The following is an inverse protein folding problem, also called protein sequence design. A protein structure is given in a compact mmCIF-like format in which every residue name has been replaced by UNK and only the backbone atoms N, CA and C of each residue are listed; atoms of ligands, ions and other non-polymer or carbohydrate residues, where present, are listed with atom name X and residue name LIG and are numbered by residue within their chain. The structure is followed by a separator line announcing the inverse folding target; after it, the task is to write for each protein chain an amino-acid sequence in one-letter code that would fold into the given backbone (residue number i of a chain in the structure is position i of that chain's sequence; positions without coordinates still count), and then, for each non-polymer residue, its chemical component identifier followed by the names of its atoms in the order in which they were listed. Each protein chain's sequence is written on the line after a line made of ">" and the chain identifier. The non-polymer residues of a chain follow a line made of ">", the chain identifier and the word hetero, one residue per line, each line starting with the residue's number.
data_IF_165036603452
#
_entry.id   IF_165036603452
#
_cell.length_a   1.000
_cell.length_b   1.000
_cell.length_c   1.000
_cell.angle_alpha   90.00
_cell.angle_beta   90.00
_cell.angle_gamma   90.00
#
_symmetry.space_group_name_H-M   'P 1'
#
loop_
_entity.id
_entity.type
_entity.pdbx_description
1 polymer ?
#
# COMPACT_ATOMS: atom_id res chain seq x y z
N UNK A 1 8.25 -22.24 7.46
CA UNK A 1 7.77 -21.01 8.27
C UNK A 1 7.69 -19.62 7.59
N UNK A 2 8.65 -19.51 6.72
CA UNK A 2 8.57 -18.20 5.73
C UNK A 2 7.25 -18.67 4.96
N UNK A 3 6.92 -19.22 4.26
CA UNK A 3 5.73 -19.59 3.23
C UNK A 3 4.36 -19.42 3.90
N UNK A 4 3.73 -19.41 5.59
CA UNK A 4 3.00 -19.29 5.87
C UNK A 4 3.06 -17.47 6.19
N UNK A 5 4.70 -16.90 6.51
CA UNK A 5 3.87 -15.44 6.68
C UNK A 5 4.25 -14.54 5.56
N UNK A 6 4.77 -15.17 4.24
CA UNK A 6 4.19 -14.47 2.89
C UNK A 6 2.45 -14.79 2.73
N UNK A 7 2.09 -15.93 3.07
CA UNK A 7 0.93 -16.11 2.51
C UNK A 7 -0.31 -14.93 3.64
N UNK A 8 -0.05 -14.81 4.68
CA UNK A 8 -0.63 -14.03 5.79
C UNK A 8 -0.28 -12.73 5.29
N UNK A 9 0.73 -12.21 4.86
CA UNK A 9 0.67 -10.78 4.66
C UNK A 9 0.15 -10.44 2.88
N UNK A 10 -0.12 -11.44 2.15
CA UNK A 10 -0.76 -11.32 1.04
C UNK A 10 -2.22 -11.84 1.47
N UNK A 11 -2.60 -12.44 1.98
CA UNK A 11 -4.19 -12.39 2.34
C UNK A 11 -4.45 -10.74 3.18
N UNK A 12 -3.51 -10.14 4.12
CA UNK A 12 -4.15 -9.01 4.80
C UNK A 12 -3.79 -7.99 3.64
N UNK A 13 -2.69 -7.99 2.52
CA UNK A 13 -2.82 -7.23 1.80
C UNK A 13 -4.05 -7.09 0.79
N UNK A 14 -4.89 -7.74 0.24
CA UNK A 14 -5.84 -8.27 -0.01
C UNK A 14 -6.65 -7.65 0.53
N UNK A 15 -7.14 -8.41 2.03
CA UNK A 15 -8.02 -8.01 2.64
C UNK A 15 -8.65 -6.47 2.65
N UNK A 16 -7.31 -5.40 3.19
CA UNK A 16 -7.28 -4.03 2.89
C UNK A 16 -7.53 -3.18 1.42
N UNK A 17 -7.32 -3.87 0.90
CA UNK A 17 -7.70 -3.58 -0.38
C UNK A 17 -9.18 -3.74 -1.13
N UNK A 18 -9.56 -5.32 -0.62
CA UNK A 18 -11.33 -5.04 -0.91
C UNK A 18 -11.84 -4.53 0.07
N UNK A 19 -11.28 -4.15 1.35
CA UNK A 19 -12.20 -3.16 2.15
C UNK A 19 -12.08 -1.85 1.77
N UNK A 20 -11.03 -0.97 1.35
CA UNK A 20 -10.75 0.08 0.46
C UNK A 20 -11.31 -0.03 -0.87
N UNK A 21 -11.24 -0.71 -2.10
CA UNK A 21 -12.50 -0.66 -2.57
C UNK A 21 -13.58 -0.39 -2.36
N UNK A 22 -14.30 -1.09 -1.56
CA UNK A 22 -15.75 -0.45 -1.38
C UNK A 22 -15.77 0.37 -0.57
N UNK A 23 -15.27 1.53 -0.38
CA UNK A 23 -15.33 2.48 -0.32
C UNK A 23 -14.91 3.94 -1.17
N UNK A 24 -14.83 3.56 -2.41
CA UNK A 24 -14.33 4.34 -3.47
C UNK A 24 -15.91 3.81 -4.73
N UNK A 25 -16.60 5.02 -4.06
CA UNK A 25 -17.46 5.36 -4.81
C UNK A 25 -17.59 5.88 -6.56
N UNK A 26 -16.59 6.40 -6.81
CA UNK A 26 -16.35 6.63 -8.38
C UNK A 26 -15.23 7.11 -8.87
N UNK A 27 -14.82 7.32 -10.27
CA UNK A 27 -14.06 7.63 -10.60
C UNK A 27 -12.83 9.02 -9.74
N UNK A 28 -13.46 10.00 -9.37
CA UNK A 28 -12.64 11.10 -8.80
C UNK A 28 -12.34 10.94 -7.36
N UNK A 29 -12.96 9.73 -6.60
CA UNK A 29 -12.43 9.25 -5.59
C UNK A 29 -11.31 8.01 -5.57
N UNK A 30 -11.61 7.66 -6.50
CA UNK A 30 -10.62 6.89 -6.79
C UNK A 30 -9.17 7.41 -7.59
N UNK A 31 -9.07 8.33 -7.80
CA UNK A 31 -7.71 8.96 -8.25
C UNK A 31 -7.49 9.64 -7.72
N UNK A 32 -8.41 10.65 -7.14
CA UNK A 32 -7.63 11.78 -5.47
C UNK A 32 -8.20 11.24 -4.62
N UNK A 33 -8.62 10.31 -3.97
CA UNK A 33 -9.08 9.79 -2.85
C UNK A 33 -9.59 11.17 -2.17
N UNK A 34 -10.86 11.59 -2.90
CA UNK A 34 -11.49 12.86 -2.28
C UNK A 34 -10.94 13.99 -1.67
N UNK A 35 -9.49 14.68 -2.02
CA UNK A 35 -8.67 16.07 -1.47
C UNK A 35 -8.80 15.59 -0.46
N UNK A 36 -9.06 14.84 0.33
CA UNK A 36 -8.43 15.36 1.91
C UNK A 36 -7.44 13.94 2.37
N UNK A 37 -6.88 13.03 1.66
CA UNK A 37 -5.92 12.14 2.36
C UNK A 37 -5.04 12.71 3.01
N UNK A 38 -4.99 13.17 4.50
CA UNK A 38 -3.74 13.53 5.07
C UNK A 38 -2.84 13.26 4.80
N UNK A 39 -1.78 14.39 4.72
CA UNK A 39 -0.49 14.58 4.30
C UNK A 39 0.44 13.62 4.59
N UNK A 40 0.65 12.49 6.33
CA UNK A 40 1.28 11.56 6.53
C UNK A 40 0.94 10.20 5.64
N UNK A 41 -0.45 10.32 5.32
CA UNK A 41 -0.34 8.88 4.36
C UNK A 41 -0.09 9.04 2.77
N UNK A 42 0.06 10.22 2.06
CA UNK A 42 0.98 10.81 0.77
C UNK A 42 2.36 10.52 1.02
N UNK A 43 3.01 11.17 2.37
CA UNK A 43 4.10 10.82 2.41
C UNK A 43 5.34 8.89 2.46
N UNK A 44 4.03 8.51 3.38
CA UNK A 44 4.42 6.72 3.37
C UNK A 44 3.57 6.40 1.81
N UNK A 45 2.60 6.95 1.16
CA UNK A 45 2.95 6.27 -0.34
C UNK A 45 3.85 6.39 -1.19
N UNK A 46 4.73 7.81 -1.17
CA UNK A 46 5.32 8.34 -1.51
C UNK A 46 6.81 7.70 -1.21
N UNK A 47 6.97 7.04 -0.39
CA UNK A 47 8.58 6.47 0.16
C UNK A 47 8.17 5.40 0.12
N UNK A 48 6.84 4.49 0.12
CA UNK A 48 6.58 3.70 -0.42
C UNK A 48 6.72 3.13 -2.16
N UNK A 49 6.37 3.95 -2.43
CA UNK A 49 6.88 3.90 -4.06
C UNK A 49 8.57 3.93 -4.48
N UNK A 50 9.16 5.25 -3.55
CA UNK A 50 10.53 5.22 -3.84
C UNK A 50 11.67 4.00 -3.23
N UNK A 51 11.01 3.38 -1.98
CA UNK A 51 11.68 2.33 -1.73
C UNK A 51 11.11 1.21 -2.24
N UNK A 52 11.61 0.75 -3.11
CA UNK A 52 11.53 -0.65 -3.75
C UNK A 52 12.23 -1.69 -2.98
N UNK A 53 12.11 -3.14 -3.97
CA UNK A 53 12.99 -4.20 -3.19
C UNK A 53 14.04 -4.04 -3.32
N UNK A 54 14.81 -3.15 -4.39
CA UNK A 54 15.86 -3.16 -4.77
C UNK A 54 17.28 -2.10 -3.35
N UNK A 55 16.33 -1.20 -2.89
CA UNK A 55 17.19 -0.44 -2.47
C UNK A 55 16.96 -1.02 -1.08
N UNK A 56 16.37 -1.94 -0.45
CA UNK A 56 16.79 -2.65 1.01
C UNK A 56 17.44 -3.54 0.67
N UNK A 57 17.51 -4.22 -0.56
CA UNK A 57 18.82 -5.60 -0.74
C UNK A 57 20.15 -4.90 -0.81
N UNK A 58 20.15 -3.59 -0.98
CA UNK A 58 21.67 -3.04 -1.65
C UNK A 58 22.18 -2.14 -0.25
N UNK A 59 21.43 -2.04 0.68
CA UNK A 59 21.79 -1.08 2.05
C UNK A 59 21.92 -2.01 2.74
N UNK A 60 21.68 -3.53 2.88
CA UNK A 60 22.16 -4.39 3.76
C UNK A 60 23.00 -5.57 3.32
N UNK A 61 23.63 -5.45 2.04
CA UNK A 61 25.33 -5.34 1.61
C UNK A 61 26.16 -4.52 1.70
#
# INVERSE_FOLDING_TARGET
>A
MLTAAVLGYLLFTICIGVYASSRVHGAKDFMVAGRSLPLYMNFTCVFATWFGAETVLSVSA
#
